data_IF_375233818971
#
_entry.id   IF_375233818971
#
_cell.length_a   1.000
_cell.length_b   1.000
_cell.length_c   1.000
_cell.angle_alpha   90.00
_cell.angle_beta   90.00
_cell.angle_gamma   90.00
#
_symmetry.space_group_name_H-M   'P 1'
#
loop_
_entity.id
_entity.type
_entity.pdbx_description
1 polymer ?
#
# COMPACT_ATOMS: atom_id res chain seq x y z
N UNK A 1 -10.94 -16.75 14.05
CA UNK A 1 -10.56 -15.58 13.95
C UNK A 1 -9.62 -14.73 14.35
N UNK A 2 -9.28 -15.24 15.20
CA UNK A 2 -7.70 -14.03 15.69
C UNK A 2 -6.63 -14.82 14.46
N UNK A 3 -6.68 -16.25 14.40
CA UNK A 3 -5.49 -16.67 13.15
C UNK A 3 -6.12 -15.65 11.85
N UNK A 4 -7.30 -15.84 10.95
CA UNK A 4 -7.58 -15.21 10.06
C UNK A 4 -7.35 -13.79 9.92
N UNK A 5 -7.45 -13.34 10.92
CA UNK A 5 -6.88 -11.61 10.99
C UNK A 5 -5.59 -11.59 10.87
N UNK A 6 -4.36 -12.59 11.82
CA UNK A 6 -3.22 -12.70 11.67
C UNK A 6 -2.68 -13.20 9.82
N UNK A 7 -3.35 -13.66 9.31
CA UNK A 7 -3.02 -14.53 8.07
C UNK A 7 -3.52 -13.09 7.26
N UNK A 8 -4.75 -12.23 7.19
CA UNK A 8 -5.28 -11.66 6.34
C UNK A 8 -6.64 -11.84 6.10
N UNK A 9 -7.16 -13.01 6.31
CA UNK A 9 -8.17 -13.74 5.90
C UNK A 9 -9.52 -13.87 6.46
N UNK A 10 -10.01 -12.42 7.20
CA UNK A 10 -11.04 -12.54 7.86
C UNK A 10 -12.05 -12.04 6.98
N UNK A 11 -12.36 -11.63 6.07
CA UNK A 11 -13.18 -11.09 4.74
C UNK A 11 -14.03 -12.94 4.06
N UNK A 12 -12.98 -13.67 4.01
CA UNK A 12 -13.32 -14.90 3.52
C UNK A 12 -14.07 -16.00 4.75
N UNK A 13 -13.18 -15.63 5.96
CA UNK A 13 -14.05 -16.15 7.38
C UNK A 13 -15.64 -15.80 7.35
N UNK A 14 -15.36 -14.67 7.50
CA UNK A 14 -16.90 -13.78 7.87
C UNK A 14 -17.78 -14.21 6.31
N UNK A 15 -17.07 -14.55 5.13
CA UNK A 15 -18.34 -15.27 3.77
C UNK A 15 -18.87 -16.43 4.20
N UNK A 16 -17.78 -17.19 4.69
CA UNK A 16 -18.04 -18.39 5.42
C UNK A 16 -19.12 -18.52 6.41
N UNK A 17 -19.02 -17.82 7.46
CA UNK A 17 -19.66 -17.58 8.62
C UNK A 17 -21.02 -17.40 7.83
N UNK A 18 -21.11 -16.29 7.11
CA UNK A 18 -22.45 -15.86 6.64
C UNK A 18 -23.33 -16.79 6.03
N UNK A 19 -23.11 -17.93 5.89
CA UNK A 19 -24.02 -19.10 5.05
C UNK A 19 -24.51 -20.01 6.19
N UNK A 20 -23.99 -19.21 7.22
CA UNK A 20 -24.85 -20.55 8.69
C UNK A 20 -26.48 -20.03 8.41
N UNK A 21 -26.68 -18.84 8.09
CA UNK A 21 -28.11 -18.62 8.34
C UNK A 21 -28.67 -17.57 7.38
N UNK A 22 -30.01 -17.62 7.04
CA UNK A 22 -30.71 -16.31 6.00
C UNK A 22 -30.31 -14.63 6.17
N UNK A 23 -30.18 -14.43 7.72
CA UNK A 23 -30.36 -13.54 8.38
C UNK A 23 -29.02 -13.00 8.71
N UNK A 24 -27.92 -14.45 8.68
CA UNK A 24 -26.72 -14.07 9.18
C UNK A 24 -26.27 -13.67 7.82
N UNK A 25 -26.56 -14.08 6.13
CA UNK A 25 -26.09 -13.53 5.02
C UNK A 25 -26.53 -12.39 4.92
N UNK A 26 -27.44 -11.71 5.15
CA UNK A 26 -28.50 -10.87 5.49
C UNK A 26 -27.71 -9.31 5.82
N UNK A 27 -27.43 -10.00 7.03
CA UNK A 27 -26.64 -8.85 7.82
C UNK A 27 -24.84 -8.75 7.62
N UNK A 28 -24.55 -9.36 6.61
CA UNK A 28 -22.99 -9.78 6.10
C UNK A 28 -23.20 -8.38 5.06
N UNK A 29 -24.02 -8.62 4.01
CA UNK A 29 -24.61 -8.06 3.12
C UNK A 29 -24.80 -6.53 3.46
N UNK A 30 -25.34 -6.31 4.55
CA UNK A 30 -25.61 -5.15 5.26
C UNK A 30 -24.19 -4.09 5.56
N UNK A 31 -23.33 -5.26 6.32
CA UNK A 31 -21.79 -4.91 6.72
C UNK A 31 -20.67 -3.90 5.94
N UNK A 32 -20.97 -4.55 4.48
CA UNK A 32 -20.33 -4.13 3.28
C UNK A 32 -20.80 -3.04 2.62
N UNK A 33 -22.37 -2.45 3.21
CA UNK A 33 -22.38 -1.31 3.03
C UNK A 33 -21.95 0.16 3.55
N UNK A 34 -21.24 -0.21 4.94
CA UNK A 34 -20.73 0.28 5.89
C UNK A 34 -19.32 0.83 5.19
N UNK A 35 -18.40 1.24 3.52
CA UNK A 35 -17.93 1.33 2.89
C UNK A 35 -16.64 1.95 3.90
N UNK A 36 -16.91 3.41 3.66
CA UNK A 36 -15.96 4.34 4.78
C UNK A 36 -15.57 3.95 5.70
N UNK A 37 -16.46 3.34 6.96
CA UNK A 37 -15.61 2.83 7.70
C UNK A 37 -15.30 1.42 7.79
N UNK A 38 -15.07 0.75 7.11
CA UNK A 38 -14.24 -0.56 6.52
C UNK A 38 -13.34 -0.12 5.85
N UNK A 39 -13.26 0.97 4.97
CA UNK A 39 -12.28 1.19 4.11
C UNK A 39 -10.84 1.97 4.80
N UNK A 40 -11.03 2.80 6.03
CA UNK A 40 -10.87 3.56 6.58
C UNK A 40 -9.72 2.20 7.35
N UNK A 41 -10.26 1.35 7.60
CA UNK A 41 -9.30 0.46 8.93
C UNK A 41 -8.90 -1.24 7.63
N UNK A 42 -9.16 -0.73 6.54
CA UNK A 42 -8.75 -2.39 6.04
C UNK A 42 -6.90 -1.58 5.08
N UNK A 43 -6.49 -2.54 5.66
CA UNK A 43 -4.77 -2.71 5.40
C UNK A 43 -4.89 -2.37 3.71
N UNK A 44 -3.19 -2.03 3.49
CA UNK A 44 -3.27 -1.93 1.68
C UNK A 44 -3.05 -3.03 1.46
N UNK A 45 -1.82 -3.78 2.20
CA UNK A 45 -1.68 -5.28 1.87
C UNK A 45 -1.89 -6.29 2.76
N UNK A 46 -2.13 -7.66 2.74
CA UNK A 46 -1.78 -8.61 3.53
C UNK A 46 -1.11 -10.02 2.86
N UNK A 47 -1.19 -10.69 3.83
CA UNK A 47 0.31 -11.69 3.69
C UNK A 47 -0.89 -13.20 3.06
N UNK A 48 -1.81 -13.05 2.89
CA UNK A 48 -2.72 -13.96 1.56
C UNK A 48 -3.08 -12.97 1.13
N UNK A 49 -3.41 -13.83 -0.43
CA UNK A 49 -3.74 -13.28 -1.59
C UNK A 49 -5.21 -13.22 -1.30
N UNK A 50 -5.95 -12.49 -2.32
CA UNK A 50 -7.26 -12.11 -2.19
C UNK A 50 -7.93 -13.24 -3.12
N UNK A 51 -8.78 -13.96 -2.38
CA UNK A 51 -9.75 -15.02 -2.95
C UNK A 51 -10.62 -14.37 -3.30
N UNK A 52 -11.62 -14.62 -4.99
CA UNK A 52 -13.27 -14.46 -5.51
C UNK A 52 -14.13 -15.45 -5.10
N UNK A 53 -14.02 -15.82 -3.60
CA UNK A 53 -14.92 -17.26 -2.91
C UNK A 53 -16.28 -16.68 -3.35
N UNK A 54 -17.22 -15.45 -3.97
CA UNK A 54 -18.11 -15.18 -3.73
C UNK A 54 -18.56 -13.97 -4.72
N UNK A 55 -19.64 -13.44 -4.82
CA UNK A 55 -20.32 -11.93 -5.15
C UNK A 55 -20.05 -10.88 -4.25
N UNK A 56 -20.46 -11.28 -2.87
CA UNK A 56 -20.20 -10.41 -1.83
C UNK A 56 -18.78 -9.62 -1.78
N UNK A 57 -17.85 -10.86 -1.60
CA UNK A 57 -16.06 -10.25 -1.48
C UNK A 57 -15.60 -9.24 -2.36
N UNK A 58 -16.51 -9.27 -3.22
CA UNK A 58 -16.12 -8.24 -4.72
C UNK A 58 -16.69 -6.92 -3.94
N UNK A 59 -17.62 -6.77 -3.06
CA UNK A 59 -17.58 -5.43 -2.21
C UNK A 59 -16.74 -5.17 -1.20
N UNK A 60 -15.45 -5.78 -0.33
CA UNK A 60 -15.20 -5.53 0.38
C UNK A 60 -13.98 -4.54 -0.42
N UNK A 61 -13.71 -3.98 1.16
CA UNK A 61 -13.03 -2.25 1.00
C UNK A 61 -11.47 -2.55 -0.06
N UNK A 62 -10.53 -3.86 0.34
CA UNK A 62 -9.53 -3.90 -0.80
C UNK A 62 -10.18 -4.02 -1.95
N UNK A 63 -11.13 -4.83 -2.82
CA UNK A 63 -11.67 -4.40 -3.97
C UNK A 63 -12.21 -3.56 -4.40
N UNK A 64 -12.81 -2.55 -3.78
CA UNK A 64 -12.86 -1.08 -3.91
C UNK A 64 -12.21 -0.18 -4.22
N UNK A 65 -11.60 -0.30 -2.81
CA UNK A 65 -9.63 0.34 -3.30
C UNK A 65 -9.04 -0.05 -4.65
N UNK A 66 -8.89 -0.79 -4.48
CA UNK A 66 -8.18 -1.03 -6.04
C UNK A 66 -8.58 -0.82 -7.11
N UNK A 67 -10.04 -1.18 -7.41
CA UNK A 67 -10.52 -0.43 -8.73
C UNK A 67 -10.48 0.68 -8.58
N UNK A 68 -10.72 1.73 -7.80
CA UNK A 68 -10.98 3.31 -8.09
C UNK A 68 -9.15 3.49 -7.89
N UNK A 69 -8.10 3.25 -7.37
CA UNK A 69 -7.01 3.38 -7.58
C UNK A 69 -6.12 3.27 -9.12
N UNK A 70 -6.71 1.61 -9.22
CA UNK A 70 -6.56 1.99 -10.56
C UNK A 70 -7.04 2.47 -11.77
N UNK A 71 -8.28 3.00 -11.34
CA UNK A 71 -9.07 3.98 -12.95
C UNK A 71 -8.10 4.73 -12.86
N UNK A 72 -7.54 5.81 -11.54
CA UNK A 72 -6.43 6.98 -11.77
C UNK A 72 -5.42 6.37 -12.33
N UNK A 73 -4.91 4.98 -12.49
CA UNK A 73 -3.78 5.26 -12.58
C UNK A 73 -3.85 4.62 -14.19
N UNK A 74 -4.58 3.94 -14.81
CA UNK A 74 -5.32 4.23 -16.20
C UNK A 74 -5.35 5.36 -17.24
N UNK A 75 -5.39 6.26 -16.64
CA UNK A 75 -5.27 7.76 -17.24
C UNK A 75 -3.94 7.96 -17.65
N UNK A 76 -3.01 7.63 -16.86
CA UNK A 76 -1.06 8.06 -17.05
C UNK A 76 -0.98 7.08 -17.69
N UNK A 77 -1.25 5.96 -17.44
CA UNK A 77 -1.00 4.57 -17.86
C UNK A 77 -1.93 3.65 -18.82
N UNK A 78 -2.01 3.98 -19.96
CA UNK A 78 -3.37 3.37 -20.68
C UNK A 78 -3.43 1.98 -21.32
N UNK A 79 -2.29 1.43 -20.90
CA UNK A 79 -1.96 0.11 -21.45
C UNK A 79 -3.32 -0.70 -20.09
N UNK A 80 -3.85 -1.30 -21.02
CA UNK A 80 -4.36 -2.49 -20.16
C UNK A 80 -4.33 -4.06 -20.68
N UNK A 81 -4.79 -4.79 -19.54
CA UNK A 81 -4.78 -5.93 -19.81
C UNK A 81 -6.18 -6.94 -18.74
N UNK A 82 -6.55 -8.17 -19.34
CA UNK A 82 -8.13 -9.01 -18.86
C UNK A 82 -7.86 -9.12 -17.53
N UNK A 83 -8.08 -9.03 -16.44
CA UNK A 83 -7.96 -10.07 -15.17
C UNK A 83 -9.36 -10.53 -14.95
N UNK A 84 -9.12 -11.67 -14.42
CA UNK A 84 -10.52 -12.71 -14.03
C UNK A 84 -11.54 -12.20 -13.06
N UNK A 85 -10.61 -11.78 -12.07
CA UNK A 85 -11.44 -11.12 -11.21
C UNK A 85 -11.64 -9.39 -11.15
N UNK A 86 -10.83 -8.99 -11.62
CA UNK A 86 -10.45 -7.11 -11.86
C UNK A 86 -11.60 -6.67 -12.89
N UNK A 87 -11.73 -7.21 -13.99
CA UNK A 87 -11.59 -6.88 -15.50
C UNK A 87 -10.58 -5.92 -16.17
N UNK A 88 -10.65 -5.17 -17.27
CA UNK A 88 -9.76 -4.31 -17.64
C UNK A 88 -8.81 -3.71 -16.19
N UNK A 89 -7.77 -4.08 -16.54
CA UNK A 89 -6.45 -3.13 -15.34
C UNK A 89 -5.38 -2.77 -15.84
N UNK A 90 -4.98 -1.80 -15.48
CA UNK A 90 -3.26 -1.47 -16.12
C UNK A 90 -2.65 -2.47 -16.01
N UNK A 91 -2.02 -2.47 -17.30
CA UNK A 91 -1.13 -4.01 -17.25
C UNK A 91 0.48 -4.03 -16.43
N UNK A 92 0.39 -2.33 -16.37
CA UNK A 92 1.92 -1.99 -14.98
C UNK A 92 1.17 -2.08 -13.65
N UNK A 93 0.10 -2.53 -13.09
CA UNK A 93 -0.08 -2.60 -12.16
C UNK A 93 0.01 -4.62 -12.24
N UNK A 94 -0.14 -5.23 -13.02
CA UNK A 94 -0.55 -6.61 -13.05
C UNK A 94 0.70 -7.58 -12.07
N UNK A 95 1.85 -6.83 -11.72
CA UNK A 95 2.42 -7.90 -10.59
C UNK A 95 2.14 -7.07 -8.93
N UNK A 96 0.86 -6.59 -8.74
CA UNK A 96 1.00 -5.73 -7.61
C UNK A 96 -0.26 -6.24 -6.73
N UNK A 97 -0.38 -6.18 -5.30
CA UNK A 97 -1.92 -6.81 -4.35
C UNK A 97 -2.41 -5.23 -4.90
N UNK A 98 -3.77 -5.67 -4.79
CA UNK A 98 -4.94 -7.22 -4.82
C UNK A 98 -4.12 -8.12 -6.50
N UNK A 99 -4.16 -7.41 -7.15
CA UNK A 99 -4.35 -7.80 -9.04
C UNK A 99 -3.32 -9.35 -8.94
N UNK A 100 -2.16 -9.05 -8.67
CA UNK A 100 -0.90 -10.02 -9.17
C UNK A 100 -1.17 -11.37 -8.02
N UNK A 101 -1.81 -10.83 -6.83
CA UNK A 101 -1.67 -11.86 -5.63
C UNK A 101 -3.32 -11.88 -4.99
N UNK A 102 -3.73 -12.57 -6.65
CA UNK A 102 -5.60 -12.97 -6.42
C UNK A 102 -5.90 -14.25 -7.02
N UNK A 103 -6.79 -14.92 -6.28
CA UNK A 103 -7.10 -16.23 -7.09
C UNK A 103 -8.48 -16.26 -7.00
N UNK A 104 -9.44 -16.77 -8.10
CA UNK A 104 -10.73 -17.06 -9.00
C UNK A 104 -10.37 -18.32 -9.70
N UNK A 105 -11.51 -18.34 -10.34
CA UNK A 105 -11.95 -19.70 -11.39
C UNK A 105 -11.21 -19.68 -12.28
N UNK A 106 -10.86 -18.38 -13.05
CA UNK A 106 -9.94 -18.58 -13.77
C UNK A 106 -8.57 -17.94 -13.60
N UNK A 107 -7.01 -18.59 -13.53
CA UNK A 107 -5.97 -18.23 -13.32
C UNK A 107 -5.63 -16.99 -14.06
N UNK A 108 -4.72 -15.98 -13.17
CA UNK A 108 -4.21 -14.74 -13.37
C UNK A 108 -2.74 -14.52 -13.84
N UNK A 109 -2.58 -15.26 -15.36
CA UNK A 109 -0.99 -15.12 -15.50
C UNK A 109 -0.38 -13.99 -15.30
N UNK A 110 0.84 -14.16 -14.75
CA UNK A 110 1.79 -12.75 -14.57
C UNK A 110 2.74 -12.56 -15.88
N UNK A 111 2.89 -12.03 -16.37
CA UNK A 111 3.76 -11.54 -17.13
C UNK A 111 5.05 -11.11 -16.48
N UNK A 112 5.99 -11.45 -17.19
CA UNK A 112 7.28 -10.76 -16.64
C UNK A 112 7.71 -8.94 -17.58
N UNK A 113 7.97 -8.52 -16.49
CA UNK A 113 8.45 -7.21 -17.01
C UNK A 113 9.51 -7.43 -18.15
N UNK A 114 9.60 -6.61 -18.85
CA UNK A 114 10.82 -6.06 -20.01
C UNK A 114 11.81 -5.20 -19.19
N UNK A 115 12.72 -5.15 -19.54
CA UNK A 115 13.88 -3.85 -19.48
C UNK A 115 13.38 -2.40 -19.62
N UNK A 116 12.28 -2.56 -20.79
CA UNK A 116 12.50 -1.39 -20.98
C UNK A 116 10.77 -0.62 -20.63
N UNK A 117 9.99 -1.84 -20.02
CA UNK A 117 9.13 -1.75 -19.16
C UNK A 117 9.07 -1.59 -17.61
N UNK A 118 10.21 -1.90 -17.23
CA UNK A 118 10.75 -1.75 -15.64
C UNK A 118 9.95 -0.38 -14.89
N UNK A 119 10.86 0.69 -15.85
CA UNK A 119 10.36 1.77 -15.23
C UNK A 119 8.92 2.61 -15.41
N UNK A 120 8.20 1.78 -16.12
CA UNK A 120 6.61 2.26 -15.92
C UNK A 120 5.85 1.10 -15.03
N UNK A 121 6.29 0.06 -15.03
CA UNK A 121 5.73 -0.58 -13.84
C UNK A 121 5.83 0.02 -12.42
N UNK A 122 7.24 0.50 -11.93
CA UNK A 122 7.42 1.57 -10.66
C UNK A 122 6.84 2.71 -10.51
N UNK A 123 6.77 3.42 -11.75
CA UNK A 123 5.60 4.64 -11.88
C UNK A 123 4.49 4.79 -11.81
N UNK A 124 3.85 3.34 -12.55
CA UNK A 124 2.16 2.84 -11.97
C UNK A 124 1.92 3.04 -10.63
N UNK A 125 2.85 1.55 -10.21
CA UNK A 125 3.29 1.47 -8.54
C UNK A 125 2.50 2.50 -7.81
N UNK A 126 4.15 3.41 -8.05
CA UNK A 126 4.19 4.72 -7.38
C UNK A 126 2.96 5.92 -6.88
N UNK A 127 2.01 6.17 -8.61
CA UNK A 127 0.99 6.34 -8.67
C UNK A 127 -0.34 5.72 -7.56
N UNK A 128 -0.19 4.31 -7.92
CA UNK A 128 -0.94 3.55 -7.00
C UNK A 128 -1.41 3.32 -5.92
N UNK A 129 0.33 3.41 -5.26
CA UNK A 129 0.21 3.46 -3.55
C UNK A 129 0.31 4.91 -2.96
N UNK A 130 0.78 5.42 -3.53
CA UNK A 130 1.21 7.19 -2.63
C UNK A 130 0.27 7.81 -3.59
N UNK A 131 -0.69 7.94 -4.48
CA UNK A 131 -1.63 9.00 -4.92
C UNK A 131 -1.04 9.48 -5.83
N UNK A 132 -1.30 10.02 -6.61
CA UNK A 132 -1.65 11.29 -7.60
C UNK A 132 -0.19 12.05 -7.70
N UNK A 133 0.87 12.16 -8.53
CA UNK A 133 2.11 12.86 -8.84
C UNK A 133 3.30 12.14 -8.68
N UNK A 134 2.88 11.13 -8.31
CA UNK A 134 4.02 10.27 -7.15
C UNK A 134 5.37 9.63 -8.67
N UNK A 135 4.81 9.71 -9.47
CA UNK A 135 5.77 8.50 -10.19
C UNK A 135 7.05 9.45 -10.76
N UNK A 136 6.42 11.12 -10.92
CA UNK A 136 7.43 11.91 -10.60
C UNK A 136 8.85 11.36 -9.71
N UNK A 137 8.67 10.73 -8.90
CA UNK A 137 9.83 10.49 -7.52
C UNK A 137 10.64 9.58 -8.62
N UNK A 138 10.27 8.96 -9.45
CA UNK A 138 10.90 7.92 -10.35
C UNK A 138 11.05 8.26 -12.06
N UNK A 139 11.09 9.48 -12.25
CA UNK A 139 11.29 9.73 -13.39
C UNK A 139 13.17 9.20 -14.12
N UNK A 140 13.63 9.51 -13.05
CA UNK A 140 14.95 9.49 -14.07
C UNK A 140 15.86 7.64 -12.96
N UNK A 141 14.78 6.85 -12.90
CA UNK A 141 15.26 5.55 -12.10
C UNK A 141 15.87 4.53 -13.01
N UNK A 142 16.61 3.89 -12.43
CA UNK A 142 16.91 2.42 -12.93
C UNK A 142 16.42 1.52 -12.43
N UNK A 143 15.29 0.53 -13.04
CA UNK A 143 15.04 -0.92 -12.54
C UNK A 143 16.05 -1.80 -12.58
N UNK A 144 16.71 -2.78 -11.34
CA UNK A 144 16.96 -3.87 -11.88
C UNK A 144 16.47 -5.22 -11.51
N UNK A 145 16.77 -6.33 -12.58
CA UNK A 145 15.45 -7.09 -12.98
C UNK A 145 16.60 -7.85 -12.11
N UNK A 146 15.79 -9.13 -10.95
CA UNK A 146 16.53 -10.81 -10.48
C UNK A 146 16.84 -11.29 -11.88
N UNK A 147 18.57 -11.58 -11.76
CA UNK A 147 19.05 -12.22 -12.47
C UNK A 147 17.97 -14.14 -12.97
N UNK A 148 17.10 -14.59 -11.53
CA UNK A 148 16.55 -15.70 -10.84
C UNK A 148 15.64 -15.57 -11.77
N UNK A 149 14.50 -14.88 -11.49
CA UNK A 149 13.42 -14.74 -11.28
C UNK A 149 12.61 -13.59 -12.89
N UNK A 150 13.85 -12.80 -13.52
CA UNK A 150 13.51 -11.77 -13.77
C UNK A 150 12.32 -10.85 -13.59
N UNK A 151 11.95 -10.67 -12.08
CA UNK A 151 11.21 -10.04 -11.69
C UNK A 151 11.82 -8.02 -11.24
N UNK A 152 11.13 -7.55 -11.02
CA UNK A 152 11.64 -5.80 -10.89
C UNK A 152 12.38 -6.04 -9.19
N UNK A 153 13.36 -5.23 -8.81
CA UNK A 153 14.16 -5.43 -7.43
C UNK A 153 14.47 -4.11 -6.52
N UNK A 154 15.49 -3.50 -6.80
CA UNK A 154 16.30 -2.69 -6.57
C UNK A 154 15.86 -1.77 -7.79
N UNK A 155 15.34 0.05 -7.09
CA UNK A 155 15.17 1.29 -8.06
C UNK A 155 16.14 2.00 -7.36
N UNK A 156 16.79 2.66 -8.47
CA UNK A 156 18.24 3.41 -7.96
C UNK A 156 18.06 4.62 -8.93
N UNK A 157 18.80 5.58 -8.56
CA UNK A 157 19.16 6.99 -9.02
C UNK A 157 20.56 7.00 -8.72
N UNK A 158 21.48 6.61 -10.18
CA UNK A 158 22.77 6.75 -10.02
C UNK A 158 23.07 5.34 -8.83
N UNK A 159 24.39 6.19 -7.80
CA UNK A 159 24.46 5.01 -6.80
C UNK A 159 23.37 5.23 -6.06
N UNK A 160 22.64 5.86 -5.45
CA UNK A 160 21.03 5.96 -4.63
C UNK A 160 20.19 4.73 -4.51
N UNK A 161 20.05 4.30 -3.44
CA UNK A 161 18.96 3.45 -3.49
C UNK A 161 17.38 4.03 -3.18
N UNK A 162 16.57 4.17 -3.96
CA UNK A 162 14.98 4.68 -3.75
C UNK A 162 14.47 4.15 -2.85
N UNK A 163 14.29 2.96 -3.85
CA UNK A 163 12.96 1.69 -3.34
C UNK A 163 13.08 0.55 -3.54
N UNK A 164 12.57 -0.49 -3.05
CA UNK A 164 12.72 -1.75 -3.35
C UNK A 164 11.10 -2.58 -4.09
N UNK A 165 11.14 -2.72 -4.89
CA UNK A 165 10.20 -3.50 -5.25
C UNK A 165 9.96 -4.75 -4.73
N UNK A 166 8.86 -5.35 -3.80
CA UNK A 166 8.74 -6.22 -3.00
C UNK A 166 8.20 -7.67 -4.01
N UNK A 167 8.77 -8.50 -3.01
CA UNK A 167 8.17 -9.79 -3.78
C UNK A 167 7.05 -10.46 -3.66
N UNK A 168 6.91 -10.14 -2.31
CA UNK A 168 5.57 -10.96 -1.55
C UNK A 168 4.09 -10.40 -2.33
N UNK A 169 4.35 -8.77 -2.70
CA UNK A 169 2.75 -7.84 -2.82
C UNK A 169 3.13 -6.76 -4.08
N UNK A 170 4.27 -6.80 -4.19
CA UNK A 170 4.44 -5.90 -5.26
C UNK A 170 4.40 -4.39 -5.33
N UNK A 171 4.32 -3.91 -3.78
CA UNK A 171 3.92 -2.57 -3.83
C UNK A 171 5.69 -1.89 -3.34
N UNK A 172 6.07 -0.85 -3.51
CA UNK A 172 7.36 -0.05 -3.08
C UNK A 172 7.38 -0.16 -1.05
N UNK A 173 8.76 -0.69 -1.18
CA UNK A 173 9.23 -0.39 0.06
C UNK A 173 10.51 0.72 -0.52
N UNK A 174 10.11 2.24 0.65
CA UNK A 174 11.51 3.48 0.53
C UNK A 174 12.43 2.97 0.96
N UNK A 175 12.84 2.96 0.00
CA UNK A 175 14.87 3.85 0.54
C UNK A 175 14.38 5.54 1.08
N UNK A 176 15.30 6.06 1.94
CA UNK A 176 15.35 7.00 2.42
C UNK A 176 15.95 8.51 0.99
N UNK A 177 16.28 8.23 0.44
CA UNK A 177 16.44 8.94 -1.30
C UNK A 177 14.89 8.83 -1.67
N UNK A 178 14.16 7.93 -1.71
CA UNK A 178 12.80 7.91 -2.23
C UNK A 178 12.31 8.11 -1.33
N UNK A 179 12.02 8.29 -0.10
CA UNK A 179 11.24 9.24 0.69
C UNK A 179 11.13 11.24 0.70
N UNK A 180 12.83 11.20 0.48
CA UNK A 180 13.60 12.76 -0.04
C UNK A 180 12.33 13.24 -1.24
N UNK A 181 12.32 12.33 -2.28
CA UNK A 181 11.34 12.56 -3.35
C UNK A 181 10.31 12.80 -3.18
N UNK A 182 9.72 11.91 -3.06
CA UNK A 182 8.34 11.93 -2.14
C UNK A 182 7.75 12.99 -1.45
N UNK A 183 8.58 13.57 -0.45
CA UNK A 183 8.18 14.74 0.22
C UNK A 183 8.47 16.02 -0.60
N UNK A 184 9.32 16.09 -1.47
CA UNK A 184 9.38 16.81 -2.11
C UNK A 184 8.35 16.98 -3.24
N UNK A 185 7.76 16.21 -3.75
CA UNK A 185 6.61 16.21 -4.75
C UNK A 185 5.46 16.20 -4.17
N UNK A 186 4.74 15.45 -3.31
CA UNK A 186 3.87 14.91 -2.74
C UNK A 186 3.44 16.08 -1.90
N UNK A 187 2.34 17.11 -1.95
CA UNK A 187 2.15 18.16 -1.20
C UNK A 187 1.63 17.71 0.14
N UNK A 188 1.92 18.56 1.19
CA UNK A 188 1.65 18.49 3.14
C UNK A 188 0.18 18.43 2.72
N UNK A 189 -0.30 17.71 3.46
CA UNK A 189 -0.15 16.59 4.48
C UNK A 189 -0.14 14.64 3.85
N UNK A 190 0.05 15.04 2.63
CA UNK A 190 0.33 13.43 1.85
C UNK A 190 1.49 12.96 2.36
N UNK A 191 0.98 11.31 3.11
CA UNK A 191 1.78 10.18 3.61
C UNK A 191 2.82 11.00 4.55
N UNK A 192 2.31 12.69 5.38
CA UNK A 192 3.29 12.35 6.73
C UNK A 192 2.75 11.90 8.01
N UNK A 193 3.18 11.76 8.58
CA UNK A 193 3.30 11.19 9.85
C UNK A 193 4.06 12.21 10.75
N UNK A 194 3.45 13.12 11.31
CA UNK A 194 3.76 14.39 12.16
C UNK A 194 4.45 14.20 13.64
N UNK A 195 5.63 14.26 14.19
CA UNK A 195 5.81 14.02 15.59
C UNK A 195 6.32 14.72 16.60
N UNK A 196 6.22 14.61 17.47
CA UNK A 196 6.82 15.97 18.21
C UNK A 196 8.28 15.86 18.59
N UNK A 197 8.99 16.95 19.34
CA UNK A 197 10.02 17.33 19.51
C UNK A 197 11.04 16.57 19.67
N UNK A 198 10.25 15.71 20.96
CA UNK A 198 11.13 14.89 21.91
C UNK A 198 11.09 13.82 20.71
N UNK A 199 10.71 13.34 19.71
CA UNK A 199 10.69 11.98 19.05
C UNK A 199 11.54 12.59 17.79
N UNK A 200 11.86 13.13 18.09
CA UNK A 200 12.95 14.07 16.11
C UNK A 200 14.34 13.11 16.26
N UNK A 201 15.00 13.35 17.84
CA UNK A 201 16.55 12.58 17.32
C UNK A 201 16.20 11.35 17.32
N UNK A 202 15.26 10.69 17.67
CA UNK A 202 15.10 9.34 17.52
C UNK A 202 14.76 8.95 16.03
N UNK A 203 13.92 9.08 16.22
CA UNK A 203 13.33 9.33 14.37
C UNK A 203 14.30 8.92 12.98
N UNK A 204 15.31 10.36 13.41
CA UNK A 204 16.35 10.61 12.31
C UNK A 204 17.62 9.62 12.50
N UNK A 205 17.03 8.90 13.46
CA UNK A 205 18.37 7.63 14.19
C UNK A 205 17.74 6.49 13.12
N UNK A 206 16.86 6.96 13.11
CA UNK A 206 16.08 5.38 11.97
C UNK A 206 15.22 4.66 13.55
N UNK A 207 15.34 5.35 14.24
CA UNK A 207 14.07 4.58 15.71
C UNK A 207 13.01 4.39 15.25
N UNK A 208 11.74 3.24 15.63
CA UNK A 208 10.65 3.38 15.60
C UNK A 208 9.91 4.58 16.06
N UNK A 209 8.74 4.70 15.75
CA UNK A 209 7.71 5.45 16.15
C UNK A 209 6.91 5.12 17.07
N UNK A 210 6.62 5.84 18.15
CA UNK A 210 5.43 5.26 18.96
C UNK A 210 4.27 6.41 19.05
N UNK A 211 2.95 5.95 18.90
CA UNK A 211 2.09 6.68 18.46
C UNK A 211 1.43 7.26 19.62
N UNK A 212 2.10 8.27 20.97
CA UNK A 212 1.97 8.98 21.92
C UNK A 212 2.86 10.00 21.18
N UNK A 213 3.76 10.09 20.50
CA UNK A 213 4.75 11.42 20.20
C UNK A 213 4.21 11.47 18.52
N UNK A 214 3.10 11.24 18.04
CA UNK A 214 2.48 11.33 16.92
C UNK A 214 1.52 12.75 16.98
N UNK A 215 1.56 13.91 16.97
CA UNK A 215 0.90 14.86 17.05
C UNK A 215 -0.16 15.23 15.95
N UNK A 216 0.43 15.27 14.46
CA UNK A 216 -1.06 14.47 13.78
C UNK A 216 -0.45 14.00 12.28
N UNK A 217 -0.94 13.56 11.57
CA UNK A 217 -0.91 12.62 10.31
C UNK A 217 -2.20 12.93 9.47
N UNK A 218 -1.67 12.51 7.90
CA UNK A 218 -2.52 12.43 7.17
C UNK A 218 -3.73 11.38 6.83
N UNK A 219 -5.30 11.87 7.03
CA UNK A 219 -6.24 11.06 7.60
C UNK A 219 -6.24 10.05 6.27
N UNK A 220 -5.86 10.34 5.06
CA UNK A 220 -5.49 9.11 4.04
C UNK A 220 -4.76 7.52 4.21
N UNK A 221 -3.80 8.09 5.27
CA UNK A 221 -2.96 6.96 5.56
C UNK A 221 -4.06 6.10 6.28
N UNK A 222 -3.54 4.05 5.53
CA UNK A 222 -4.01 3.08 5.47
C UNK A 222 -2.99 2.51 6.21
N UNK A 223 -3.57 1.33 7.04
CA UNK A 223 -2.61 0.54 8.21
C UNK A 223 -2.27 -0.17 6.78
N UNK A 224 -0.22 -0.06 7.62
CA UNK A 224 0.86 -0.74 6.62
C UNK A 224 1.29 0.14 5.35
N UNK A 225 0.64 0.94 5.01
CA UNK A 225 1.30 2.51 3.91
C UNK A 225 2.57 2.68 4.35
N UNK A 226 3.61 2.59 3.75
CA UNK A 226 4.77 3.56 3.38
C UNK A 226 4.47 5.19 4.11
N UNK A 227 4.92 5.45 5.00
CA UNK A 227 5.22 7.09 5.57
C UNK A 227 5.91 8.00 5.57
N UNK A 228 6.41 8.81 5.57
CA UNK A 228 7.48 10.35 5.72
C UNK A 228 6.61 10.46 6.98
N UNK A 229 7.55 9.96 7.82
CA UNK A 229 8.14 10.87 9.61
C UNK A 229 8.38 12.10 9.27
N UNK A 230 7.87 13.16 9.72
CA UNK A 230 8.35 14.58 9.45
C UNK A 230 8.11 15.45 10.91
N UNK A 231 8.86 16.32 11.15
CA UNK A 231 8.15 17.16 12.28
C UNK A 231 7.36 18.25 12.17
N UNK A 232 6.82 19.08 12.55
CA UNK A 232 6.12 20.37 12.69
C UNK A 232 6.23 20.94 11.89
N UNK A 233 7.66 21.43 11.35
CA UNK A 233 8.06 21.89 10.33
C UNK A 233 8.19 21.50 8.68
N UNK A 234 7.09 20.13 8.97
CA UNK A 234 7.50 19.52 7.38
C UNK A 234 8.83 18.99 7.23
N UNK A 235 9.77 18.87 7.78
CA UNK A 235 10.93 18.04 7.78
C UNK A 235 11.51 17.10 7.84
N UNK A 236 11.68 16.43 6.61
CA UNK A 236 11.95 15.00 6.80
C UNK A 236 12.85 14.27 7.47
N UNK A 237 12.46 13.77 8.48
CA UNK A 237 13.22 12.78 9.34
C UNK A 237 13.55 10.98 9.44
N UNK A 238 12.13 10.41 8.79
CA UNK A 238 12.53 9.21 8.31
C UNK A 238 11.14 8.44 7.29
N UNK A 239 11.54 7.47 7.20
CA UNK A 239 10.54 6.33 6.23
C UNK A 239 10.31 5.12 7.15
N UNK A 240 9.20 4.70 7.26
CA UNK A 240 8.85 3.70 7.46
C UNK A 240 7.54 3.46 7.21
N UNK A 241 6.83 2.31 7.56
CA UNK A 241 5.28 1.38 7.41
C UNK A 241 4.47 1.67 8.65
N UNK A 242 3.78 2.31 8.50
CA UNK A 242 2.27 2.91 9.58
C UNK A 242 1.40 1.22 9.84
N UNK A 243 1.66 1.13 11.07
CA UNK A 243 0.79 0.32 12.13
C UNK A 243 -0.80 0.52 12.14
N UNK A 244 -1.36 1.79 11.97
CA UNK A 244 -2.23 2.60 12.19
C UNK A 244 -2.99 3.52 11.05
N UNK A 245 -4.06 3.13 11.04
CA UNK A 245 -4.83 4.49 9.56
C UNK A 245 -4.36 5.74 10.36
N UNK A 246 -4.75 7.04 9.61
CA UNK A 246 -4.34 8.13 10.10
C UNK A 246 -5.01 8.57 11.12
N UNK A 247 -6.06 8.49 11.00
CA UNK A 247 -7.28 8.72 12.33
C UNK A 247 -6.45 8.63 13.99
N UNK A 248 -6.16 6.71 13.88
CA UNK A 248 -5.66 6.62 14.95
C UNK A 248 -4.36 6.71 15.26
N UNK A 249 -3.84 7.35 14.35
CA UNK A 249 -1.99 7.38 14.39
C UNK A 249 -2.17 8.88 14.79
N UNK A 250 -3.59 9.90 15.17
CA UNK A 250 -4.00 11.35 15.87
C UNK A 250 -4.57 11.08 17.58
N UNK A 251 -5.23 9.79 17.54
CA UNK A 251 -5.83 9.74 18.85
C UNK A 251 -5.23 8.71 19.23
N UNK A 252 -4.22 7.76 19.51
CA UNK A 252 -3.67 6.28 19.93
C UNK A 252 -2.54 6.92 21.07
N UNK A 253 -2.33 6.61 22.06
CA UNK A 253 -1.18 6.99 23.24
C UNK A 253 -0.49 6.13 23.31
N UNK A 254 -0.85 4.61 22.92
CA UNK A 254 0.16 3.67 23.29
C UNK A 254 0.08 2.71 22.25
N UNK A 255 1.49 1.84 22.06
CA UNK A 255 1.55 0.92 20.90
C UNK A 255 2.54 1.85 19.71
N UNK A 256 3.09 0.96 18.97
CA UNK A 256 3.56 1.53 17.90
C UNK A 256 3.02 2.00 16.53
N UNK A 257 3.27 2.99 16.55
CA UNK A 257 2.81 3.83 15.21
C UNK A 257 3.37 3.62 13.91
N UNK A 258 4.88 3.38 13.54
CA UNK A 258 5.30 3.61 12.53
C UNK A 258 6.38 2.65 12.81
N UNK A 259 6.80 1.37 12.34
CA UNK A 259 8.32 1.02 11.92
C UNK A 259 8.75 1.59 10.92
N UNK A 260 9.86 2.42 11.78
CA UNK A 260 11.10 3.00 10.52
C UNK A 260 11.62 1.82 10.12
N UNK A 261 12.18 2.21 8.72
CA UNK A 261 13.01 1.67 7.79
C UNK A 261 13.99 2.14 8.19
N UNK A 262 14.57 3.30 7.52
CA UNK A 262 15.64 4.68 7.35
C UNK A 262 15.05 5.91 8.32
N UNK A 263 16.40 6.05 9.13
CA UNK A 263 16.09 7.68 9.25
C UNK A 263 17.01 8.37 8.50
N UNK A 264 17.15 9.45 8.43
CA UNK A 264 17.55 11.03 7.80
C UNK A 264 20.01 10.34 8.12
N UNK A 265 19.73 10.25 9.36
CA UNK A 265 21.04 10.31 10.03
C UNK A 265 21.38 8.68 9.96
#
# INVERSE_FOLDING_TARGET
VKQAIKEGTLWELVDERSRSHPKMFTAYKRLLEYRDYLEENEPVTKASAFFKVSEEIMRTPVVLRAKERAEKVKKKFSEVINHPIFGEIPKYLSLTFPFAQSEGEEDFTIERPSKEEAKSYVQAVAEYQFGEGASEAFKDVFVELSRKTGMLRQIKAGSKHVATFRAEDGLLTLGIEGAKRLHKILPYPKMRVVVNEDAEPFARKGKNVFAKFVIDADENIRPYDEVLVVNKDDELLATGQTLLNGRELKIFKQGLAVKVRRGIK
#
